data_IF_848450858265
#
_entry.id   IF_848450858265
#
_cell.length_a   1.000
_cell.length_b   1.000
_cell.length_c   1.000
_cell.angle_alpha   90.00
_cell.angle_beta   90.00
_cell.angle_gamma   90.00
#
_symmetry.space_group_name_H-M   'P 1'
#
loop_
_entity.id
_entity.type
_entity.pdbx_description
1 polymer ?
#
# COMPACT_ATOMS: atom_id res chain seq x y z
N UNK A 1 -54.61 -41.20 16.31
CA UNK A 1 -54.97 -41.11 15.13
C UNK A 1 -54.19 -39.68 14.64
N UNK A 2 -53.52 -39.51 13.53
CA UNK A 2 -51.81 -39.99 13.28
C UNK A 2 -51.08 -38.87 13.40
N UNK A 3 -50.14 -38.82 14.00
CA UNK A 3 -48.70 -38.77 13.16
C UNK A 3 -48.33 -37.76 11.80
N UNK A 4 -47.58 -37.05 11.60
CA UNK A 4 -45.93 -36.99 10.85
C UNK A 4 -44.84 -36.26 11.24
N UNK A 5 -43.86 -36.70 11.47
CA UNK A 5 -42.35 -36.65 11.13
C UNK A 5 -42.34 -35.91 9.97
N UNK A 6 -41.54 -34.64 10.34
CA UNK A 6 -40.18 -34.55 9.12
C UNK A 6 -39.23 -33.20 9.53
N UNK A 7 -38.14 -34.20 10.03
CA UNK A 7 -36.87 -33.16 9.98
C UNK A 7 -36.40 -32.07 8.57
N UNK A 8 -36.22 -31.60 9.21
CA UNK A 8 -35.30 -30.70 7.76
C UNK A 8 -34.34 -30.03 8.01
N UNK A 9 -33.53 -30.36 8.54
CA UNK A 9 -32.21 -29.89 8.42
C UNK A 9 -31.41 -28.72 8.40
N UNK A 10 -30.52 -28.53 9.59
CA UNK A 10 -29.22 -27.48 9.69
C UNK A 10 -29.17 -26.81 8.52
N UNK A 11 -28.90 -25.46 8.47
CA UNK A 11 -28.27 -24.49 7.12
C UNK A 11 -27.07 -24.20 7.71
N UNK A 12 -26.35 -24.95 7.04
CA UNK A 12 -25.17 -24.36 7.71
C UNK A 12 -24.35 -22.91 7.05
N UNK A 13 -24.66 -22.03 7.62
CA UNK A 13 -24.51 -20.51 7.14
C UNK A 13 -23.51 -20.51 6.51
N UNK A 14 -23.38 -21.02 4.77
CA UNK A 14 -22.12 -20.55 4.23
C UNK A 14 -21.73 -19.01 4.60
N UNK A 15 -20.42 -19.06 4.97
CA UNK A 15 -19.28 -18.20 5.26
C UNK A 15 -18.83 -17.66 4.13
N UNK A 16 -19.40 -16.98 3.36
CA UNK A 16 -18.92 -16.32 2.29
C UNK A 16 -17.41 -15.77 2.33
N UNK A 17 -16.50 -16.50 2.07
CA UNK A 17 -14.49 -16.18 2.33
C UNK A 17 -14.50 -15.21 1.28
N UNK A 18 -14.74 -13.72 1.78
CA UNK A 18 -14.48 -12.80 0.49
C UNK A 18 -12.95 -13.24 0.61
N UNK A 19 -12.06 -12.50 -0.80
CA UNK A 19 -10.03 -12.35 -0.81
C UNK A 19 -10.08 -11.29 0.97
N UNK A 20 -9.29 -11.83 2.07
CA UNK A 20 -9.05 -11.41 3.24
C UNK A 20 -7.85 -11.02 3.31
N UNK A 21 -7.31 -9.70 2.65
CA UNK A 21 -6.40 -8.81 3.02
C UNK A 21 -6.93 -8.88 4.45
N UNK A 22 -5.23 -9.01 5.37
CA UNK A 22 -5.26 -8.75 6.06
C UNK A 22 -4.33 -8.19 7.54
N UNK A 23 -4.16 -7.21 7.31
CA UNK A 23 -2.72 -6.35 8.13
C UNK A 23 -3.00 -6.58 9.38
N UNK A 24 -1.23 -7.94 9.54
CA UNK A 24 -0.74 -8.31 10.72
C UNK A 24 -0.71 -6.89 12.23
N UNK A 25 -1.39 -7.31 13.25
CA UNK A 25 -0.65 -6.82 14.37
C UNK A 25 1.11 -7.38 15.01
N UNK A 26 1.95 -6.85 15.28
CA UNK A 26 3.55 -7.14 15.43
C UNK A 26 3.10 -6.82 16.67
N UNK A 27 3.39 -8.03 17.02
CA UNK A 27 3.44 -8.33 19.20
C UNK A 27 4.33 -7.13 19.69
N UNK A 28 5.66 -7.07 18.84
CA UNK A 28 6.98 -6.21 18.97
C UNK A 28 6.79 -4.95 18.27
N UNK A 29 6.19 -4.32 18.09
CA UNK A 29 6.24 -3.31 17.02
C UNK A 29 6.71 -3.55 15.79
N UNK A 30 6.28 -2.80 15.02
CA UNK A 30 7.03 -2.73 13.53
C UNK A 30 8.55 -1.90 13.63
N UNK A 31 9.44 -1.89 13.19
CA UNK A 31 10.45 -1.19 13.26
C UNK A 31 10.44 -0.06 11.89
N UNK A 32 11.36 1.18 12.65
CA UNK A 32 10.56 2.27 11.93
C UNK A 32 10.98 2.23 9.90
N UNK A 33 11.02 0.89 9.51
CA UNK A 33 11.20 0.85 8.33
C UNK A 33 10.08 0.25 7.86
N UNK A 34 9.40 -0.20 8.25
CA UNK A 34 7.93 -1.18 8.23
C UNK A 34 6.75 -0.17 8.56
N UNK A 35 5.85 -0.10 7.94
CA UNK A 35 4.64 0.42 7.79
C UNK A 35 3.42 -0.42 8.12
N UNK A 36 3.41 -1.73 7.71
CA UNK A 36 2.56 -2.35 7.37
C UNK A 36 3.11 -4.17 6.58
N UNK A 37 2.68 -4.81 7.52
CA UNK A 37 2.96 -5.94 7.37
C UNK A 37 1.70 -6.98 7.05
N UNK A 38 1.58 -7.37 5.62
CA UNK A 38 -0.12 -7.69 5.44
C UNK A 38 -0.15 -9.08 4.96
N UNK A 39 -1.40 -9.94 4.79
CA UNK A 39 -1.39 -11.12 3.80
C UNK A 39 -3.00 -11.39 3.02
N UNK A 40 -2.69 -12.05 2.15
CA UNK A 40 -4.29 -12.05 1.35
C UNK A 40 -3.93 -13.41 0.69
N UNK A 41 -4.81 -13.85 0.69
CA UNK A 41 -5.53 -15.14 0.45
C UNK A 41 -6.83 -15.40 -0.21
N UNK A 42 -7.17 -15.90 -1.48
CA UNK A 42 -8.79 -15.65 -1.55
C UNK A 42 -8.49 -17.57 -2.15
N UNK A 43 -9.84 -17.70 -2.01
CA UNK A 43 -10.05 -19.07 -2.68
C UNK A 43 -11.40 -18.93 -3.91
N UNK A 44 -11.13 -17.73 -4.25
CA UNK A 44 -12.16 -17.19 -5.47
C UNK A 44 -11.16 -16.44 -6.21
N UNK A 45 -11.74 -16.20 -7.54
CA UNK A 45 -11.21 -15.80 -8.61
C UNK A 45 -11.78 -14.31 -8.50
N UNK A 46 -10.48 -13.05 -8.24
CA UNK A 46 -11.47 -11.41 -8.22
C UNK A 46 -10.44 -10.51 -8.72
N UNK A 47 -10.89 -9.18 -9.16
CA UNK A 47 -10.36 -8.36 -9.17
C UNK A 47 -10.09 -6.84 -8.29
N UNK A 48 -8.92 -6.98 -7.50
CA UNK A 48 -8.46 -6.13 -6.38
C UNK A 48 -7.79 -4.80 -7.08
N UNK A 49 -8.54 -3.62 -6.74
CA UNK A 49 -8.24 -2.52 -6.85
C UNK A 49 -7.48 -1.93 -6.41
N UNK A 50 -6.03 -1.87 -6.31
CA UNK A 50 -5.13 -0.82 -5.97
C UNK A 50 -4.51 0.81 -5.74
N UNK A 51 -5.44 1.45 -4.67
CA UNK A 51 -5.32 3.10 -5.23
C UNK A 51 -3.64 3.63 -5.11
N UNK A 52 -3.65 4.48 -5.48
CA UNK A 52 -2.52 5.39 -5.14
C UNK A 52 -2.04 5.64 -3.75
N UNK A 53 -1.02 5.28 -2.65
CA UNK A 53 -1.15 5.86 -1.68
C UNK A 53 0.48 6.61 -1.26
N UNK A 54 1.58 6.53 -2.47
CA UNK A 54 2.66 6.75 -2.28
C UNK A 54 3.63 6.00 -1.62
N UNK A 55 3.14 4.40 -1.24
CA UNK A 55 3.63 3.61 -0.81
C UNK A 55 4.79 2.64 -1.50
N UNK A 56 5.27 1.87 -1.36
CA UNK A 56 6.23 0.36 -2.13
C UNK A 56 6.17 -0.46 -1.32
N UNK A 57 5.59 -1.54 -1.56
CA UNK A 57 5.70 -2.66 -0.99
C UNK A 57 6.70 -4.04 -1.60
N UNK A 58 7.28 -4.66 -0.73
CA UNK A 58 7.47 -6.29 -1.20
C UNK A 58 6.97 -7.16 -1.06
N UNK A 59 6.56 -8.00 -1.91
CA UNK A 59 5.50 -8.92 -2.35
C UNK A 59 5.50 -10.08 -2.38
N UNK A 60 5.34 -11.38 -1.47
CA UNK A 60 5.82 -12.70 -1.36
C UNK A 60 4.93 -13.64 -2.43
N UNK A 61 4.43 -13.50 -3.59
CA UNK A 61 3.27 -14.48 -4.29
C UNK A 61 3.40 -15.85 -4.41
N UNK A 62 3.09 -16.93 -4.01
CA UNK A 62 3.23 -18.08 -4.14
C UNK A 62 1.67 -18.90 -3.95
N UNK A 63 2.23 -20.61 -4.32
CA UNK A 63 0.63 -21.22 -4.16
C UNK A 63 0.39 -21.67 -2.69
N UNK A 64 -0.76 -21.37 -2.52
CA UNK A 64 -1.72 -21.28 -0.60
C UNK A 64 -2.23 -23.00 -0.52
N UNK A 65 -2.09 -23.56 -1.88
CA UNK A 65 -2.56 -24.79 -1.84
C UNK A 65 -1.43 -25.71 -1.39
N UNK A 66 -0.52 -25.51 -1.99
CA UNK A 66 1.23 -26.24 -1.82
C UNK A 66 1.74 -26.59 -0.40
N UNK A 67 1.56 -27.87 0.22
CA UNK A 67 2.99 -27.93 1.28
C UNK A 67 3.84 -28.45 0.92
N UNK A 68 5.14 -28.53 1.72
CA UNK A 68 5.58 -26.67 1.76
C UNK A 68 5.71 -25.99 0.63
N UNK A 69 5.51 -25.03 1.40
CA UNK A 69 5.53 -23.70 -0.28
C UNK A 69 6.63 -23.86 -0.73
N UNK A 70 6.61 -23.76 -2.37
CA UNK A 70 7.60 -23.52 -2.68
C UNK A 70 7.37 -23.10 -4.10
N UNK A 71 8.02 -22.14 -5.06
CA UNK A 71 8.06 -21.64 -6.10
C UNK A 71 7.69 -20.17 -6.09
N UNK A 72 8.24 -19.84 -4.80
CA UNK A 72 7.57 -17.97 -4.20
C UNK A 72 8.54 -17.41 -4.92
N UNK A 73 7.23 -16.30 -5.58
CA UNK A 73 7.79 -15.08 -6.91
C UNK A 73 7.83 -14.32 -6.15
N UNK A 74 9.14 -12.96 -5.82
CA UNK A 74 9.10 -11.45 -5.63
C UNK A 74 8.70 -10.72 -6.16
N UNK A 75 7.94 -9.89 -5.93
CA UNK A 75 7.41 -8.75 -7.02
C UNK A 75 7.86 -7.75 -5.60
N UNK A 76 8.12 -6.53 -6.45
CA UNK A 76 8.53 -5.00 -6.04
C UNK A 76 7.58 -4.39 -6.49
N UNK A 77 6.90 -3.38 -5.76
CA UNK A 77 5.89 -2.11 -6.33
C UNK A 77 6.36 -1.38 -6.11
N UNK A 78 6.60 -0.26 -6.84
CA UNK A 78 6.71 1.60 -6.83
C UNK A 78 5.56 2.02 -6.74
N UNK A 79 5.77 3.27 -6.06
CA UNK A 79 4.65 4.21 -5.77
C UNK A 79 4.30 4.34 -7.43
N UNK A 80 2.78 4.45 -7.25
CA UNK A 80 1.48 4.91 -8.45
C UNK A 80 0.87 5.80 -8.15
N UNK A 81 0.73 6.80 -9.32
CA UNK A 81 -0.34 8.14 -9.84
C UNK A 81 -1.80 7.41 -10.15
N UNK A 82 -1.61 6.69 -10.02
CA UNK A 82 -3.13 6.16 -10.79
C UNK A 82 -3.76 4.90 -9.97
N UNK A 83 -4.83 4.45 -10.01
CA UNK A 83 -5.12 3.03 -9.86
C UNK A 83 -5.05 1.97 -10.64
N UNK A 84 -4.53 0.80 -10.02
CA UNK A 84 -4.46 0.07 -11.21
C UNK A 84 -5.36 -1.72 -10.73
N UNK A 85 -5.80 -2.46 -11.34
CA UNK A 85 -6.54 -3.82 -11.12
C UNK A 85 -5.53 -4.70 -11.08
N UNK A 86 -5.39 -5.68 -9.50
CA UNK A 86 -4.66 -7.07 -9.68
C UNK A 86 -5.70 -8.39 -9.50
N UNK A 87 -5.50 -9.00 -10.73
CA UNK A 87 -6.17 -10.15 -10.88
C UNK A 87 -5.80 -10.91 -9.41
N UNK A 88 -6.83 -11.73 -8.91
CA UNK A 88 -6.77 -12.51 -7.85
C UNK A 88 -6.82 -14.15 -8.53
N UNK A 89 -5.98 -14.59 -8.31
CA UNK A 89 -6.66 -16.07 -9.07
C UNK A 89 -6.76 -17.35 -8.06
N UNK A 90 -7.55 -17.60 -7.36
CA UNK A 90 -7.95 -18.70 -6.45
C UNK A 90 -6.61 -19.94 -6.10
N UNK A 91 -6.27 -19.52 -4.74
CA UNK A 91 -5.22 -20.52 -4.50
C UNK A 91 -4.02 -20.03 -4.33
N UNK A 92 -3.65 -18.65 -4.95
CA UNK A 92 -2.71 -17.89 -4.98
C UNK A 92 -2.67 -16.88 -3.23
N UNK A 93 -1.57 -17.25 -2.61
CA UNK A 93 -1.35 -16.54 -1.50
C UNK A 93 -0.44 -15.13 -1.97
N UNK A 94 -0.45 -14.46 -0.83
CA UNK A 94 0.55 -13.28 -0.85
C UNK A 94 0.68 -12.86 0.70
N UNK A 95 2.17 -12.53 0.71
CA UNK A 95 2.68 -12.15 2.09
C UNK A 95 2.97 -11.13 1.65
N UNK A 96 2.87 -9.47 2.25
CA UNK A 96 3.14 -8.13 1.62
C UNK A 96 4.00 -7.68 2.90
N UNK A 97 5.00 -6.55 2.77
CA UNK A 97 5.57 -5.36 3.58
C UNK A 97 5.16 -4.58 3.26
N UNK A 98 4.86 -3.58 3.78
CA UNK A 98 5.02 -2.13 3.26
C UNK A 98 5.59 -1.30 3.99
N UNK A 99 7.09 -1.30 3.10
CA UNK A 99 7.88 -0.09 3.58
C UNK A 99 7.58 2.01 3.66
N UNK A 100 8.02 2.08 5.20
CA UNK A 100 7.93 3.64 5.15
C UNK A 100 8.17 4.43 3.96
N UNK A 101 7.95 5.43 3.81
CA UNK A 101 8.70 6.53 2.41
C UNK A 101 9.88 6.52 2.92
N UNK A 102 11.16 6.10 2.31
CA UNK A 102 12.37 6.28 2.14
C UNK A 102 13.13 5.81 2.92
N UNK A 103 12.62 4.03 3.02
CA UNK A 103 13.42 2.98 3.56
C UNK A 103 13.77 2.27 2.22
N UNK A 104 12.66 2.73 1.21
CA UNK A 104 13.16 1.65 -0.24
C UNK A 104 14.74 1.68 -0.40
N UNK A 105 15.17 2.60 -0.74
CA UNK A 105 16.40 2.57 -1.56
C UNK A 105 17.54 1.97 -0.74
N UNK A 106 17.09 2.12 0.98
CA UNK A 106 17.99 1.17 2.12
C UNK A 106 18.23 -0.15 2.00
N UNK A 107 16.53 -0.40 1.52
CA UNK A 107 16.25 -1.78 1.48
C UNK A 107 16.86 -2.35 0.44
N UNK A 108 16.39 -2.19 -1.20
CA UNK A 108 16.73 -2.60 -2.12
C UNK A 108 17.82 -2.47 -2.91
N UNK A 109 18.59 -1.15 -2.52
CA UNK A 109 19.76 -0.73 -3.16
C UNK A 109 19.57 0.43 -4.33
N UNK A 110 18.02 0.58 -4.73
CA UNK A 110 18.09 1.48 -5.82
C UNK A 110 16.85 2.53 -5.80
N UNK A 111 16.68 3.73 -6.56
CA UNK A 111 15.36 4.69 -6.10
C UNK A 111 14.26 3.73 -6.60
N UNK A 112 13.06 4.51 -5.73
CA UNK A 112 11.90 4.21 -5.82
C UNK A 112 11.28 4.69 -6.99
N UNK A 113 11.75 5.80 -7.40
CA UNK A 113 11.43 6.45 -8.45
C UNK A 113 11.51 6.04 -9.93
N UNK A 114 12.63 5.04 -9.65
CA UNK A 114 12.52 3.99 -11.05
C UNK A 114 11.38 2.89 -11.29
N UNK A 115 10.59 2.94 -10.40
CA UNK A 115 9.50 2.29 -10.15
C UNK A 115 7.89 2.63 -10.61
N UNK A 116 8.24 4.16 -10.57
CA UNK A 116 6.91 4.72 -10.16
C UNK A 116 5.95 4.19 -11.79
N UNK A 117 5.01 3.94 -10.85
CA UNK A 117 3.87 3.26 -11.82
C UNK A 117 4.05 1.49 -12.83
N UNK A 118 5.44 1.14 -11.74
CA UNK A 118 5.58 0.21 -12.26
C UNK A 118 5.66 -0.72 -11.46
N UNK A 119 6.12 -2.51 -11.53
CA UNK A 119 6.84 -2.99 -11.26
C UNK A 119 7.59 -3.90 -11.31
N UNK A 120 8.55 -4.77 -10.60
CA UNK A 120 9.35 -5.79 -10.74
C UNK A 120 8.98 -7.63 -10.17
N UNK A 121 8.93 -8.06 -11.10
CA UNK A 121 8.47 -9.76 -10.56
C UNK A 121 9.66 -10.22 -10.92
N UNK A 122 9.69 -11.65 -10.52
CA UNK A 122 10.90 -12.54 -10.20
C UNK A 122 12.15 -12.41 -10.48
N UNK A 123 12.64 -12.65 -11.57
CA UNK A 123 14.05 -13.27 -12.07
C UNK A 123 14.73 -11.14 -11.78
N UNK A 124 13.37 -9.96 -12.42
CA UNK A 124 13.54 -8.60 -12.77
C UNK A 124 13.84 -8.05 -11.07
N UNK A 125 13.03 -8.78 -10.43
CA UNK A 125 12.96 -8.09 -8.81
C UNK A 125 14.56 -8.57 -8.37
N UNK A 126 14.69 -9.56 -8.66
CA UNK A 126 15.90 -10.17 -8.00
C UNK A 126 17.12 -9.89 -8.78
N UNK A 127 17.46 -9.68 -10.27
CA UNK A 127 18.31 -8.84 -10.98
C UNK A 127 18.36 -7.52 -10.19
N UNK A 128 17.57 -6.53 -10.25
CA UNK A 128 17.74 -5.51 -9.33
C UNK A 128 18.01 -5.21 -7.87
N UNK A 129 17.61 -6.25 -7.42
CA UNK A 129 18.28 -6.67 -5.96
C UNK A 129 18.51 -8.19 -5.73
N UNK A 130 20.08 -8.48 -5.93
CA UNK A 130 20.20 -10.18 -5.48
C UNK A 130 20.25 -10.42 -4.53
N UNK A 131 19.48 -9.87 -3.21
CA UNK A 131 19.68 -9.99 -2.08
C UNK A 131 17.86 -10.40 -1.85
N UNK A 132 17.42 -10.14 -2.49
CA UNK A 132 15.71 -10.82 -2.72
C UNK A 132 15.73 -12.16 -2.78
N UNK A 133 16.86 -13.02 -3.36
CA UNK A 133 16.70 -14.33 -3.56
C UNK A 133 16.88 -15.36 -2.84
N UNK A 134 17.13 -14.72 -1.18
CA UNK A 134 16.70 -15.80 -0.39
C UNK A 134 15.54 -15.70 0.34
N UNK A 135 14.38 -15.20 0.15
CA UNK A 135 12.97 -14.80 0.04
C UNK A 135 12.66 -15.97 -0.79
N UNK A 136 13.10 -16.67 -1.94
CA UNK A 136 12.63 -17.66 -2.90
C UNK A 136 12.56 -19.19 -1.65
N UNK A 137 13.10 -19.47 -0.72
CA UNK A 137 13.56 -20.26 0.02
C UNK A 137 11.78 -21.30 0.02
N UNK A 138 12.00 -22.24 0.33
CA UNK A 138 10.91 -23.02 0.88
C UNK A 138 10.52 -22.98 1.95
N UNK A 139 9.16 -22.76 2.41
CA UNK A 139 8.78 -22.29 3.58
C UNK A 139 7.92 -23.28 4.29
N UNK A 140 7.52 -23.63 5.46
CA UNK A 140 6.15 -24.81 5.88
C UNK A 140 4.94 -24.13 5.56
N UNK A 141 5.06 -22.77 5.93
CA UNK A 141 3.58 -22.04 5.49
C UNK A 141 3.54 -20.48 5.45
N UNK A 142 2.69 -20.09 5.75
CA UNK A 142 2.80 -18.73 5.57
C UNK A 142 3.49 -17.41 6.48
N UNK A 143 3.10 -18.01 7.82
CA UNK A 143 4.19 -17.57 8.81
C UNK A 143 5.47 -17.53 8.83
N UNK A 144 5.94 -18.82 8.45
CA UNK A 144 7.54 -18.36 7.89
C UNK A 144 7.89 -17.43 6.83
N UNK A 145 6.93 -17.47 6.17
CA UNK A 145 6.89 -16.18 5.02
C UNK A 145 6.84 -14.96 5.41
N UNK A 146 5.96 -14.67 6.21
CA UNK A 146 6.28 -13.16 6.89
C UNK A 146 7.28 -12.81 8.04
N UNK A 147 8.31 -14.21 8.73
CA UNK A 147 9.19 -14.30 9.20
C UNK A 147 10.58 -13.93 8.78
N UNK A 148 10.65 -14.68 7.36
CA UNK A 148 11.50 -14.78 6.41
C UNK A 148 11.82 -13.15 6.14
N UNK A 149 10.72 -12.76 5.15
CA UNK A 149 10.14 -11.52 4.74
C UNK A 149 10.88 -10.25 5.60
N UNK A 150 10.32 -10.19 6.97
CA UNK A 150 10.31 -9.04 8.05
C UNK A 150 11.86 -9.08 8.33
N UNK A 151 12.51 -9.93 8.61
CA UNK A 151 13.81 -9.99 8.99
C UNK A 151 14.63 -9.81 7.98
N UNK A 152 14.37 -10.08 6.69
CA UNK A 152 15.17 -9.78 5.29
C UNK A 152 15.12 -7.92 5.32
N UNK A 153 13.89 -7.33 5.59
CA UNK A 153 13.80 -5.88 5.54
C UNK A 153 14.50 -5.45 6.74
N UNK A 154 14.99 -6.29 7.94
CA UNK A 154 15.31 -5.44 9.40
C UNK A 154 16.60 -6.14 9.28
N UNK A 155 16.93 -6.53 8.61
CA UNK A 155 18.68 -6.60 8.41
C UNK A 155 18.77 -5.97 6.86
N UNK A 156 18.34 -5.44 6.28
CA UNK A 156 19.06 -4.67 4.89
C UNK A 156 18.65 -3.19 5.64
N UNK A 157 17.86 -3.10 6.47
CA UNK A 157 17.44 -1.61 6.98
C UNK A 157 18.46 -1.09 7.89
N UNK A 158 19.42 -2.34 8.99
CA UNK A 158 20.06 -2.41 9.95
C UNK A 158 21.72 -1.84 9.28
N UNK A 159 21.70 -2.79 8.11
CA UNK A 159 22.60 -2.91 6.93
C UNK A 159 23.25 -1.61 6.32
N UNK A 160 22.19 -0.56 5.94
CA UNK A 160 21.96 -0.01 5.46
C UNK A 160 22.41 1.29 5.83
N UNK A 161 23.35 2.37 5.14
CA UNK A 161 24.07 3.36 5.68
C UNK A 161 23.58 4.48 5.10
N UNK A 162 22.19 4.73 4.21
CA UNK A 162 21.03 5.72 3.99
C UNK A 162 20.03 5.43 4.58
N UNK A 163 20.33 6.51 5.99
CA UNK A 163 18.99 6.99 6.65
C UNK A 163 18.46 7.85 5.94
N UNK A 164 17.33 7.72 5.56
CA UNK A 164 17.07 8.86 5.49
C UNK A 164 17.09 10.41 6.26
N UNK A 165 17.41 11.43 5.91
CA UNK A 165 18.13 12.04 6.92
C UNK A 165 16.63 12.74 7.65
N UNK A 166 16.88 13.06 8.78
CA UNK A 166 15.71 13.13 9.86
C UNK A 166 15.08 14.35 9.03
N UNK A 167 15.89 15.27 8.48
CA UNK A 167 14.62 15.94 7.43
C UNK A 167 14.27 15.67 6.00
N UNK A 168 14.11 14.59 5.64
CA UNK A 168 13.60 13.83 4.57
C UNK A 168 12.04 13.60 5.63
N UNK A 169 12.02 12.85 6.39
CA UNK A 169 11.09 12.07 7.59
C UNK A 169 10.33 13.24 8.10
N UNK A 170 10.97 14.06 8.46
CA UNK A 170 9.77 15.73 8.45
C UNK A 170 9.51 15.98 7.57
N UNK A 171 9.82 16.67 6.29
CA UNK A 171 9.18 16.80 5.19
C UNK A 171 8.14 16.45 4.53
N UNK A 172 8.42 14.75 4.89
CA UNK A 172 7.34 13.91 4.35
C UNK A 172 6.25 13.94 5.62
N UNK A 173 6.30 13.69 6.54
CA UNK A 173 5.33 14.10 7.74
C UNK A 173 4.42 15.30 7.30
N UNK A 174 5.18 16.58 7.64
CA UNK A 174 4.52 17.52 6.90
C UNK A 174 3.38 17.35 5.73
N UNK A 175 4.02 16.85 4.56
CA UNK A 175 2.98 16.86 4.16
C UNK A 175 1.42 15.65 4.27
N UNK A 176 2.04 14.83 5.12
CA UNK A 176 1.06 13.75 5.85
C UNK A 176 0.08 14.78 6.76
N UNK A 177 0.54 15.12 7.79
CA UNK A 177 -0.22 15.89 8.64
C UNK A 177 -0.99 17.11 8.20
N UNK A 178 -0.76 17.49 7.23
CA UNK A 178 -1.50 18.59 6.09
C UNK A 178 -2.31 18.17 5.39
N UNK A 179 -2.24 16.64 4.96
CA UNK A 179 -3.31 15.75 4.33
C UNK A 179 -3.36 16.62 2.83
N UNK A 180 -1.71 16.55 2.32
CA UNK A 180 -1.42 17.24 1.07
C UNK A 180 -1.93 18.99 0.61
N UNK A 181 -2.67 19.69 1.80
CA UNK A 181 -2.76 20.60 1.54
C UNK A 181 -2.44 22.20 1.55
N UNK A 182 -1.18 21.89 2.28
CA UNK A 182 -0.01 23.30 1.93
C UNK A 182 0.81 23.30 0.86
N UNK A 183 0.84 24.41 0.35
CA UNK A 183 1.87 24.82 -0.60
C UNK A 183 3.09 24.34 -0.80
N UNK A 184 3.81 23.86 -2.00
CA UNK A 184 5.13 23.23 -1.97
C UNK A 184 5.96 24.01 -1.34
N UNK A 185 6.03 25.70 -1.48
CA UNK A 185 6.24 26.94 -1.08
C UNK A 185 6.66 27.33 0.66
N UNK A 186 5.43 26.66 1.05
CA UNK A 186 5.21 26.90 2.27
C UNK A 186 6.21 25.72 2.82
N UNK A 187 5.54 24.47 3.15
CA UNK A 187 6.55 23.16 3.33
C UNK A 187 8.14 23.57 2.96
N UNK A 188 8.58 23.99 1.98
CA UNK A 188 10.05 24.52 1.78
C UNK A 188 10.31 25.50 2.55
N UNK A 189 9.72 26.71 2.69
CA UNK A 189 9.84 27.58 4.02
C UNK A 189 9.90 26.81 5.41
N UNK A 190 8.94 26.19 5.79
CA UNK A 190 8.83 25.37 7.18
C UNK A 190 10.02 24.51 7.84
N UNK A 191 10.87 24.25 6.66
CA UNK A 191 11.91 23.50 6.70
C UNK A 191 13.43 24.23 6.23
N UNK A 192 13.26 25.61 5.66
CA UNK A 192 14.13 26.17 5.73
C UNK A 192 15.54 26.04 4.96
N UNK A 193 14.43 25.06 3.89
CA UNK A 193 14.94 25.02 1.78
C UNK A 193 15.01 25.62 1.02
N UNK A 194 15.45 25.04 -0.08
CA UNK A 194 14.75 25.54 -1.38
C UNK A 194 13.68 24.65 -1.91
N UNK A 195 12.87 25.30 -2.73
CA UNK A 195 11.89 24.33 -3.32
C UNK A 195 12.74 23.05 -4.15
N UNK A 196 13.79 23.31 -4.57
CA UNK A 196 14.94 22.44 -5.71
C UNK A 196 15.06 21.28 -4.20
N UNK A 197 15.61 21.51 -3.17
CA UNK A 197 16.18 20.76 -2.28
C UNK A 197 14.87 19.69 -1.51
N UNK A 198 13.77 20.50 -1.38
CA UNK A 198 12.53 19.99 -1.09
C UNK A 198 12.00 18.83 -2.10
N UNK A 199 12.16 18.86 -3.42
CA UNK A 199 11.97 18.42 -4.49
C UNK A 199 12.54 16.99 -4.00
N UNK A 200 13.80 17.44 -4.31
CA UNK A 200 15.02 16.40 -4.33
C UNK A 200 14.62 15.41 -3.03
N UNK A 201 14.18 15.75 -1.76
CA UNK A 201 14.35 14.76 -0.75
C UNK A 201 13.18 14.33 -1.05
N UNK A 202 11.96 14.76 -1.05
CA UNK A 202 10.44 13.74 -1.29
C UNK A 202 10.65 13.19 -2.51
N UNK A 203 11.02 13.19 -4.05
CA UNK A 203 11.73 12.11 -4.65
C UNK A 203 12.43 10.99 -4.41
N UNK A 204 13.45 11.42 -4.00
CA UNK A 204 14.54 10.48 -3.27
C UNK A 204 13.65 9.50 -1.98
N UNK A 205 12.76 10.03 -1.14
CA UNK A 205 12.04 9.64 -0.11
C UNK A 205 11.21 8.30 -0.92
N UNK A 206 9.94 9.53 -1.80
CA UNK A 206 8.62 8.53 -2.11
C UNK A 206 8.67 7.97 -3.42
N UNK A 207 9.77 8.13 -4.43
CA UNK A 207 9.85 8.38 -6.20
C UNK A 207 8.65 8.99 -6.56
N UNK A 208 8.53 9.97 -5.76
CA UNK A 208 6.77 11.12 -6.13
C UNK A 208 7.55 12.38 -6.04
N UNK A 209 7.31 13.43 -7.22
CA UNK A 209 6.98 14.61 -6.97
C UNK A 209 6.77 15.52 -6.11
N UNK A 210 6.89 16.36 -5.33
CA UNK A 210 5.78 17.00 -4.12
C UNK A 210 3.96 17.13 -4.31
N UNK A 211 4.22 17.45 -5.57
CA UNK A 211 2.66 18.24 -6.14
C UNK A 211 2.41 16.45 -6.49
N UNK A 212 2.59 15.52 -7.03
CA UNK A 212 1.93 14.00 -6.68
C UNK A 212 1.67 13.50 -5.55
N UNK A 213 2.75 13.56 -4.52
CA UNK A 213 2.41 13.27 -3.20
C UNK A 213 1.31 14.21 -2.25
N UNK A 214 1.33 15.38 -2.62
CA UNK A 214 0.21 16.08 -2.02
C UNK A 214 -1.11 15.88 -2.80
N UNK A 215 -1.14 15.73 -3.98
CA UNK A 215 -2.28 15.40 -4.35
C UNK A 215 -3.23 13.95 -4.27
N UNK A 216 -2.19 13.14 -3.89
CA UNK A 216 -2.74 11.44 -3.44
C UNK A 216 -3.18 11.48 -1.67
N UNK A 217 -2.18 12.29 -1.08
CA UNK A 217 -2.63 12.97 -0.02
C UNK A 217 -4.14 13.34 0.06
N UNK A 218 -4.49 14.58 -0.73
CA UNK A 218 -5.93 15.05 -0.97
C UNK A 218 -6.82 14.38 -1.67
N UNK A 219 -6.36 13.60 -2.22
CA UNK A 219 -7.28 12.55 -2.92
C UNK A 219 -7.93 11.44 -2.17
N UNK A 220 -7.50 10.91 -1.37
CA UNK A 220 -7.45 10.06 0.35
C UNK A 220 -8.57 10.46 1.91
N UNK A 221 -7.87 12.13 1.36
CA UNK A 221 -8.67 13.02 2.31
C UNK A 221 -10.17 12.70 1.83
N UNK A 222 -10.52 13.45 0.34
CA UNK A 222 -11.96 13.39 -0.46
C UNK A 222 -12.43 11.93 0.23
N UNK A 223 -11.61 11.08 -0.41
CA UNK A 223 -12.25 9.65 0.05
C UNK A 223 -12.53 9.27 1.35
N UNK A 224 -12.06 9.94 2.28
CA UNK A 224 -12.76 9.95 3.96
C UNK A 224 -13.43 11.00 3.86
N UNK A 225 -13.74 11.83 3.68
CA UNK A 225 -14.93 13.45 3.61
C UNK A 225 -15.94 13.00 3.14
N UNK A 226 -16.25 12.01 1.99
CA UNK A 226 -17.41 11.50 1.08
C UNK A 226 -17.80 10.60 1.82
N UNK A 227 -16.77 9.73 2.05
CA UNK A 227 -17.42 8.21 2.66
C UNK A 227 -18.01 7.79 4.45
N UNK A 228 -16.68 8.77 5.31
CA UNK A 228 -17.19 8.53 6.33
C UNK A 228 -17.92 9.70 7.19
N UNK A 229 -17.16 10.38 6.82
CA UNK A 229 -17.73 11.71 6.91
C UNK A 229 -19.17 12.07 6.30
N UNK A 230 -19.47 11.37 5.34
CA UNK A 230 -21.06 11.71 4.15
C UNK A 230 -20.78 13.12 4.25
N UNK A 231 -19.75 13.65 4.28
CA UNK A 231 -19.88 15.25 3.34
C UNK A 231 -20.65 15.67 2.03
N UNK A 232 -21.02 16.32 1.27
CA UNK A 232 -21.80 16.76 0.10
C UNK A 232 -20.25 16.65 -0.76
N UNK A 233 -20.35 16.37 -2.22
CA UNK A 233 -19.15 16.99 -3.22
C UNK A 233 -18.80 17.93 -3.26
N UNK A 234 -19.25 19.05 -2.73
CA UNK A 234 -18.92 20.30 -2.96
C UNK A 234 -18.30 20.80 -1.70
N UNK A 235 -18.66 20.41 -0.20
CA UNK A 235 -18.17 20.46 0.89
C UNK A 235 -16.38 19.79 1.09
N UNK A 236 -16.83 18.35 0.51
CA UNK A 236 -15.89 17.46 0.14
C UNK A 236 -14.39 18.33 -0.04
N UNK A 237 -14.94 18.76 -1.84
CA UNK A 237 -13.73 19.52 -2.43
C UNK A 237 -13.20 20.44 -1.88
N UNK A 238 -13.80 21.43 -1.16
CA UNK A 238 -13.34 22.79 -0.45
C UNK A 238 -12.57 22.03 1.09
N UNK A 239 -12.99 21.04 1.95
CA UNK A 239 -12.49 20.25 2.74
C UNK A 239 -11.12 20.13 2.28
N UNK A 240 -10.74 19.21 1.30
CA UNK A 240 -9.37 18.52 1.30
C UNK A 240 -9.09 19.11 -0.03
N UNK A 241 -9.19 20.35 -0.04
CA UNK A 241 -8.14 21.31 -0.98
C UNK A 241 -8.19 21.37 -2.23
N UNK A 242 -9.26 20.82 -2.85
CA UNK A 242 -9.41 21.41 -4.12
C UNK A 242 -10.39 22.71 -4.43
N UNK A 243 -9.46 23.46 -5.97
CA UNK A 243 -10.28 24.40 -5.94
C UNK A 243 -11.64 24.71 -6.54
N UNK A 244 -12.32 23.39 -6.68
CA UNK A 244 -13.83 22.96 -6.95
C UNK A 244 -14.54 21.67 -6.71
N UNK A 245 -15.78 21.00 -7.22
CA UNK A 245 -16.37 20.17 -7.31
C UNK A 245 -15.52 19.16 -8.18
N UNK A 246 -15.82 19.82 -9.77
CA UNK A 246 -15.12 19.11 -10.73
C UNK A 246 -13.63 18.94 -10.85
N UNK A 247 -13.01 19.65 -10.37
CA UNK A 247 -11.73 19.36 -10.17
C UNK A 247 -11.17 18.25 -9.14
N UNK A 248 -11.91 17.77 -7.90
CA UNK A 248 -12.20 16.68 -7.08
C UNK A 248 -12.77 15.24 -8.10
N UNK A 249 -13.50 15.66 -8.49
CA UNK A 249 -14.67 14.42 -9.30
C UNK A 249 -13.49 13.96 -10.66
N UNK A 250 -12.46 14.84 -11.21
CA UNK A 250 -11.64 14.53 -12.04
C UNK A 250 -10.87 13.79 -11.92
N UNK A 251 -9.93 14.46 -10.22
CA UNK A 251 -8.89 13.80 -9.86
C UNK A 251 -8.89 12.24 -9.30
N UNK A 252 -10.33 12.07 -8.34
CA UNK A 252 -10.92 10.62 -8.01
C UNK A 252 -11.47 9.73 -9.10
N UNK A 253 -11.86 10.40 -10.66
CA UNK A 253 -11.92 9.40 -11.45
C UNK A 253 -10.42 8.87 -11.94
N UNK A 254 -9.57 10.08 -12.11
CA UNK A 254 -8.28 9.64 -12.59
C UNK A 254 -7.28 8.55 -11.33
N UNK A 255 -7.67 8.72 -10.31
CA UNK A 255 -6.60 8.26 -9.23
C UNK A 255 -7.55 7.09 -8.88
N UNK A 256 -8.60 6.49 -8.91
CA UNK A 256 -9.47 5.92 -8.53
C UNK A 256 -10.34 4.99 -9.25
N UNK A 257 -10.34 5.35 -10.27
CA UNK A 257 -11.36 5.17 -11.47
C UNK A 257 -12.69 4.84 -11.21
N UNK A 258 -13.69 5.75 -10.51
CA UNK A 258 -15.02 5.20 -10.05
C UNK A 258 -15.07 7.14 -9.89
N UNK A 259 -16.24 7.42 -9.43
CA UNK A 259 -16.83 8.79 -9.61
C UNK A 259 -17.21 8.91 -7.58
N UNK A 260 -17.49 10.06 -7.51
CA UNK A 260 -17.47 10.67 -6.07
C UNK A 260 -19.02 10.21 -5.93
N UNK A 261 -19.91 10.21 -7.19
CA UNK A 261 -21.01 9.73 -6.20
C UNK A 261 -21.18 8.08 -5.90
N UNK A 262 -20.39 7.66 -7.10
CA UNK A 262 -20.21 5.79 -6.52
C UNK A 262 -18.88 5.45 -6.02
N UNK A 263 -18.32 5.73 -4.33
CA UNK A 263 -17.67 4.99 -4.13
C UNK A 263 -17.89 3.62 -3.53
N UNK A 264 -16.76 2.91 -4.42
CA UNK A 264 -16.73 1.56 -3.83
C UNK A 264 -16.51 1.66 -2.83
N UNK A 265 -16.75 0.43 -1.66
CA UNK A 265 -16.69 -0.05 -0.49
C UNK A 265 -14.89 -0.94 -0.68
N UNK A 266 -13.90 0.09 -0.75
CA UNK A 266 -12.61 -0.14 -1.04
C UNK A 266 -12.28 0.16 1.00
N UNK A 267 -11.94 -1.08 1.54
CA UNK A 267 -10.47 -0.34 2.52
C UNK A 267 -9.51 0.71 2.03
N UNK A 268 -10.07 1.33 2.42
CA UNK A 268 -8.72 2.47 2.65
C UNK A 268 -7.93 2.18 3.57
N UNK A 269 -6.64 2.00 2.94
CA UNK A 269 -5.49 1.40 3.76
C UNK A 269 -5.54 2.32 5.02
N UNK A 270 -4.92 2.26 5.58
CA UNK A 270 -4.84 3.22 7.12
C UNK A 270 -3.64 4.01 6.49
N UNK A 271 -4.07 5.17 6.08
CA UNK A 271 -3.13 6.10 6.12
C UNK A 271 -3.30 6.50 7.33
N UNK A 272 -2.48 5.93 8.23
CA UNK A 272 -2.12 6.58 9.71
C UNK A 272 -1.27 7.85 9.68
N UNK A 273 -1.76 8.88 10.37
CA UNK A 273 -1.27 9.60 10.25
C UNK A 273 0.78 9.79 10.44
#
# INVERSE_FOLDING_TARGET
MPSRLAQRRAGFREMTLSARYTELSLAAGLGEEVEAVWTSVSDRAASYRVLPDGRCDIILRFDAGQRPITGVTVVVTGPTTRFYDVPIEPGIGFVGLRLRPGWFETVLGFEPAELTNSNLIGAQAIAACPALKCLCAPARDQNELVTSLTAFVRKRAADGRLVLAPLSRSVIGAFHAAGGRLRISDVAQMHAVSARTLQRLVVKATGLTPKALAGILQFHRALRLLRDHRLSPADAAVEAGFSDQAHMSRVIRRMGGFSPARLPDVTLVSLDD
#
